data_IF_169265877398
#
_entry.id   IF_169265877398
#
_cell.length_a   1.000
_cell.length_b   1.000
_cell.length_c   1.000
_cell.angle_alpha   90.00
_cell.angle_beta   90.00
_cell.angle_gamma   90.00
#
_symmetry.space_group_name_H-M   'P 1'
#
loop_
_entity.id
_entity.type
_entity.pdbx_description
1 polymer ?
#
# COMPACT_ATOMS: atom_id res chain seq x y z
N UNK A 1 32.76 -16.82 3.90
CA UNK A 1 31.88 -16.07 2.74
C UNK A 1 30.93 -15.26 3.74
N UNK A 2 30.77 -14.16 3.50
CA UNK A 2 29.35 -13.70 4.08
C UNK A 2 28.45 -13.69 3.12
N UNK A 3 27.08 -14.79 3.83
CA UNK A 3 26.26 -14.93 3.06
C UNK A 3 25.32 -13.79 2.22
N UNK A 4 25.49 -13.39 0.84
CA UNK A 4 24.61 -12.17 -0.06
C UNK A 4 23.28 -12.43 0.86
N UNK A 5 22.88 -11.31 1.17
CA UNK A 5 21.38 -11.09 1.47
C UNK A 5 20.77 -11.18 0.47
N UNK A 6 19.74 -12.26 0.11
CA UNK A 6 18.71 -12.86 -0.87
C UNK A 6 18.13 -11.57 -0.80
N UNK A 7 17.43 -11.25 -2.12
CA UNK A 7 16.83 -9.98 -2.68
C UNK A 7 14.69 -11.06 -2.26
N UNK A 8 14.46 -9.59 -1.64
CA UNK A 8 12.68 -9.72 -1.53
C UNK A 8 12.22 -9.06 -3.05
N UNK A 9 11.15 -9.63 -2.91
CA UNK A 9 10.43 -9.87 -4.14
C UNK A 9 10.10 -8.13 -3.96
N UNK A 10 9.86 -7.42 -3.10
CA UNK A 10 9.75 -6.21 -3.25
C UNK A 10 10.97 -5.39 -3.66
N UNK A 11 12.08 -5.29 -3.71
CA UNK A 11 13.50 -5.12 -4.06
C UNK A 11 13.52 -5.17 -5.36
N UNK A 12 13.37 -6.80 -5.84
CA UNK A 12 13.06 -6.80 -7.36
C UNK A 12 11.91 -5.97 -8.30
N UNK A 13 11.20 -5.79 -7.91
CA UNK A 13 10.51 -5.13 -8.44
C UNK A 13 10.46 -4.03 -8.85
N UNK A 14 10.77 -2.95 -7.33
CA UNK A 14 11.63 -1.98 -7.49
C UNK A 14 12.73 -1.67 -8.18
N UNK A 15 13.67 -2.75 -8.22
CA UNK A 15 14.92 -2.20 -9.67
C UNK A 15 13.93 -2.98 -10.96
N UNK A 16 13.11 -3.45 -11.15
CA UNK A 16 12.66 -3.70 -12.27
C UNK A 16 11.54 -2.02 -12.63
N UNK A 17 11.52 -2.07 -11.99
CA UNK A 17 10.45 -0.25 -12.20
C UNK A 17 11.23 0.67 -12.16
N UNK A 18 12.80 0.52 -11.59
CA UNK A 18 13.99 1.29 -11.81
C UNK A 18 14.04 1.24 -13.34
N UNK A 19 14.41 0.12 -13.67
CA UNK A 19 15.12 -0.53 -14.50
C UNK A 19 14.44 0.17 -15.85
N UNK A 20 12.78 0.20 -15.71
CA UNK A 20 11.84 0.65 -16.58
C UNK A 20 12.15 2.35 -17.10
N UNK A 21 12.30 2.82 -15.79
CA UNK A 21 12.66 4.24 -15.09
C UNK A 21 14.20 4.49 -15.79
N UNK A 22 14.74 4.05 -16.44
CA UNK A 22 16.33 4.17 -16.18
C UNK A 22 16.80 4.84 -17.54
N UNK A 23 17.17 6.28 -17.46
CA UNK A 23 17.60 7.11 -18.59
C UNK A 23 18.98 7.48 -18.79
N UNK A 24 20.19 6.79 -18.00
CA UNK A 24 21.35 6.58 -18.51
C UNK A 24 21.75 5.29 -19.14
N UNK A 25 23.38 5.27 -19.54
CA UNK A 25 23.71 4.76 -20.75
C UNK A 25 24.23 3.33 -19.78
N UNK A 26 24.72 3.57 -18.74
CA UNK A 26 25.89 2.86 -18.15
C UNK A 26 25.57 1.56 -17.52
N UNK A 27 24.13 0.95 -17.81
CA UNK A 27 23.72 -0.03 -17.35
C UNK A 27 23.67 -0.93 -18.63
N UNK A 28 24.19 -0.38 -19.88
CA UNK A 28 24.09 -1.35 -21.35
C UNK A 28 25.28 -0.61 -21.84
N UNK A 29 25.92 -1.76 -22.51
CA UNK A 29 27.74 -2.06 -23.35
C UNK A 29 26.93 -0.88 -24.56
N UNK A 30 25.75 -0.65 -25.13
CA UNK A 30 25.45 0.03 -25.87
C UNK A 30 24.14 0.83 -25.70
N UNK A 31 24.17 1.28 -24.11
CA UNK A 31 23.75 2.69 -23.93
C UNK A 31 22.21 2.72 -24.29
N UNK A 32 21.36 1.07 -24.00
CA UNK A 32 20.20 0.72 -24.66
C UNK A 32 19.13 1.21 -23.34
N UNK A 33 18.20 2.33 -23.30
CA UNK A 33 17.24 2.33 -22.75
C UNK A 33 15.65 1.83 -23.02
N UNK A 34 15.15 1.46 -22.44
CA UNK A 34 13.60 1.44 -22.39
C UNK A 34 13.02 3.00 -23.31
N UNK A 35 13.70 4.13 -22.64
CA UNK A 35 12.94 5.37 -23.35
C UNK A 35 13.59 5.74 -24.38
N UNK A 36 14.97 5.45 -25.18
CA UNK A 36 15.08 5.18 -26.51
C UNK A 36 14.24 4.32 -27.33
N UNK A 37 13.29 3.63 -26.89
CA UNK A 37 12.51 2.77 -27.77
C UNK A 37 10.97 3.29 -27.84
N UNK A 38 10.28 4.15 -26.98
CA UNK A 38 9.74 4.15 -27.18
C UNK A 38 8.82 3.60 -25.70
N UNK A 39 9.22 3.40 -24.52
CA UNK A 39 9.08 2.45 -23.39
C UNK A 39 8.16 0.80 -24.24
N UNK A 40 9.00 -0.02 -24.97
CA UNK A 40 8.42 -1.09 -25.63
C UNK A 40 9.85 -1.80 -25.50
N UNK A 41 9.73 -2.94 -25.75
CA UNK A 41 10.35 -3.58 -25.90
C UNK A 41 10.40 -5.57 -25.60
N UNK A 42 11.10 -6.34 -25.39
CA UNK A 42 11.22 -7.77 -25.37
C UNK A 42 11.53 -8.03 -23.58
N UNK A 43 10.95 -9.13 -22.92
CA UNK A 43 11.34 -9.62 -21.91
C UNK A 43 12.72 -9.99 -21.24
N UNK A 44 13.83 -9.76 -22.42
CA UNK A 44 14.80 -10.46 -22.24
C UNK A 44 15.94 -8.83 -22.54
N UNK A 45 15.29 -8.03 -23.13
CA UNK A 45 15.70 -6.45 -23.04
C UNK A 45 15.84 -5.74 -21.36
N UNK A 46 14.08 -6.16 -20.85
CA UNK A 46 14.28 -5.51 -19.38
C UNK A 46 15.57 -6.36 -18.42
N UNK A 47 15.35 -7.78 -18.67
CA UNK A 47 16.15 -8.44 -17.67
C UNK A 47 18.08 -7.94 -18.10
N UNK A 48 18.44 -7.92 -19.25
CA UNK A 48 19.53 -7.32 -19.47
C UNK A 48 19.42 -6.13 -18.83
N UNK A 49 19.10 -5.53 -18.70
CA UNK A 49 19.27 -4.33 -18.20
C UNK A 49 18.76 -4.29 -16.26
N UNK A 50 18.11 -4.72 -16.19
CA UNK A 50 18.01 -5.23 -14.93
C UNK A 50 19.56 -5.64 -14.32
N UNK A 51 20.13 -6.51 -15.22
CA UNK A 51 21.51 -6.79 -14.71
C UNK A 51 22.61 -5.85 -14.77
N UNK A 52 22.89 -5.17 -15.70
CA UNK A 52 23.45 -3.47 -15.77
C UNK A 52 22.71 -2.66 -14.74
N UNK A 53 21.67 -2.59 -13.70
CA UNK A 53 21.66 -1.67 -13.07
C UNK A 53 21.98 -2.72 -11.79
N UNK A 54 21.94 -3.63 -11.39
CA UNK A 54 22.49 -4.41 -10.26
C UNK A 54 24.12 -3.90 -9.93
N UNK A 55 24.60 -4.66 -11.13
CA UNK A 55 25.89 -3.85 -10.97
C UNK A 55 26.15 -2.50 -11.11
N UNK A 56 25.36 -1.68 -11.63
CA UNK A 56 25.89 -0.18 -11.61
C UNK A 56 25.78 0.16 -10.20
N UNK A 57 24.43 0.02 -9.47
CA UNK A 57 24.25 -0.18 -7.60
C UNK A 57 25.18 -0.77 -6.76
N UNK A 58 26.30 -1.54 -7.43
CA UNK A 58 26.94 -2.20 -6.48
C UNK A 58 26.09 -3.62 -5.03
N UNK A 59 24.84 -3.75 -6.08
CA UNK A 59 24.08 -4.98 -5.07
C UNK A 59 24.29 -6.00 -5.32
N UNK A 60 25.15 -6.30 -6.38
CA UNK A 60 25.73 -7.42 -7.03
C UNK A 60 27.02 -7.34 -7.54
N UNK A 61 28.07 -7.84 -7.24
CA UNK A 61 29.20 -7.47 -7.36
C UNK A 61 29.71 -8.23 -8.18
N UNK A 62 29.73 -8.33 -10.08
CA UNK A 62 30.79 -8.81 -11.24
C UNK A 62 30.86 -7.96 -12.48
N UNK A 63 32.01 -7.62 -13.26
CA UNK A 63 32.23 -6.83 -13.65
C UNK A 63 32.12 -7.60 -15.62
N UNK A 64 31.96 -8.97 -15.09
CA UNK A 64 31.92 -10.01 -16.58
C UNK A 64 30.62 -10.01 -17.39
N UNK A 65 29.66 -9.53 -16.69
CA UNK A 65 28.03 -9.85 -17.22
C UNK A 65 27.56 -8.80 -17.98
N UNK A 66 27.68 -7.56 -17.73
CA UNK A 66 27.30 -6.86 -18.83
C UNK A 66 27.63 -6.83 -20.37
N UNK A 67 26.23 -7.18 -20.94
CA UNK A 67 26.80 -7.95 -22.46
C UNK A 67 25.69 -7.09 -23.41
N UNK A 68 25.83 -6.73 -24.63
CA UNK A 68 24.93 -6.01 -25.50
C UNK A 68 24.35 -6.84 -26.15
N UNK A 69 22.77 -6.73 -26.60
CA UNK A 69 22.10 -7.40 -27.59
C UNK A 69 21.25 -6.91 -28.50
N UNK A 70 21.09 -6.77 -29.72
CA UNK A 70 19.64 -6.42 -30.62
C UNK A 70 18.71 -5.99 -29.57
N UNK A 71 17.90 -5.13 -29.81
CA UNK A 71 17.19 -4.71 -28.94
C UNK A 71 15.45 -5.72 -29.53
N UNK A 72 14.55 -6.22 -28.83
CA UNK A 72 14.04 -6.32 -29.22
C UNK A 72 14.20 -8.06 -29.52
N UNK A 73 15.34 -8.51 -29.02
CA UNK A 73 15.91 -9.99 -29.69
C UNK A 73 15.21 -10.60 -28.55
N UNK A 74 14.16 -11.72 -28.56
CA UNK A 74 13.15 -12.83 -27.97
C UNK A 74 13.52 -14.20 -27.40
N UNK A 75 14.90 -14.68 -27.04
CA UNK A 75 15.43 -15.66 -26.70
C UNK A 75 16.77 -15.88 -25.54
N UNK A 76 16.72 -15.10 -24.77
CA UNK A 76 17.81 -15.26 -23.75
C UNK A 76 17.05 -15.40 -22.37
N UNK A 77 16.78 -16.71 -21.76
CA UNK A 77 16.50 -17.52 -20.73
C UNK A 77 17.75 -16.96 -20.15
N UNK A 78 17.00 -16.99 -18.17
CA UNK A 78 18.23 -16.23 -17.12
C UNK A 78 18.60 -17.51 -16.74
N UNK A 79 19.72 -17.60 -16.31
CA UNK A 79 21.04 -18.55 -15.91
C UNK A 79 21.29 -18.35 -14.41
N UNK A 80 21.88 -18.82 -13.37
CA UNK A 80 22.02 -17.92 -12.43
C UNK A 80 23.61 -18.17 -12.32
N UNK A 81 23.97 -16.90 -12.19
CA UNK A 81 25.54 -16.45 -12.31
C UNK A 81 25.65 -16.20 -14.36
N UNK A 82 25.46 -16.48 -14.53
CA UNK A 82 25.73 -16.89 -16.37
C UNK A 82 25.16 -15.18 -16.90
N UNK A 83 24.18 -14.89 -17.57
CA UNK A 83 24.14 -13.99 -17.77
C UNK A 83 22.74 -13.02 -16.69
N UNK A 84 22.39 -13.28 -15.66
CA UNK A 84 22.14 -12.41 -14.35
C UNK A 84 22.94 -12.87 -13.70
N UNK A 85 23.48 -11.46 -12.63
CA UNK A 85 24.29 -11.70 -11.13
C UNK A 85 23.23 -12.21 -10.18
N UNK A 86 22.42 -13.17 -10.27
CA UNK A 86 21.04 -13.50 -9.37
C UNK A 86 20.98 -14.96 -9.38
N UNK A 87 20.21 -15.21 -7.86
CA UNK A 87 20.48 -16.84 -7.53
C UNK A 87 19.17 -17.08 -8.41
N UNK A 88 19.15 -18.75 -7.92
CA UNK A 88 18.03 -18.87 -9.03
C UNK A 88 16.29 -18.66 -8.33
N UNK A 89 16.69 -18.79 -6.75
CA UNK A 89 15.46 -18.60 -5.99
C UNK A 89 14.97 -16.79 -6.27
N UNK A 90 16.00 -16.23 -6.64
CA UNK A 90 15.82 -14.52 -7.39
C UNK A 90 15.71 -14.20 -8.65
N UNK A 91 15.61 -15.32 -9.62
CA UNK A 91 15.42 -15.74 -11.01
C UNK A 91 13.95 -15.70 -11.09
N UNK A 92 13.57 -16.74 -10.52
CA UNK A 92 11.96 -16.93 -9.94
C UNK A 92 11.34 -15.91 -9.43
N UNK A 93 11.57 -15.47 -8.77
CA UNK A 93 11.10 -14.07 -8.03
C UNK A 93 11.27 -12.64 -9.07
N UNK A 94 12.09 -12.63 -10.10
CA UNK A 94 12.14 -11.73 -11.43
C UNK A 94 11.19 -12.13 -12.34
N UNK A 95 11.10 -13.51 -12.20
CA UNK A 95 9.96 -13.70 -13.38
C UNK A 95 8.33 -13.68 -12.68
N UNK A 96 8.38 -13.75 -11.67
CA UNK A 96 7.34 -13.18 -10.33
C UNK A 96 6.66 -12.19 -10.66
N UNK A 97 7.98 -11.27 -10.41
CA UNK A 97 7.11 -9.60 -10.84
C UNK A 97 7.14 -9.50 -12.02
N UNK A 98 7.73 -9.54 -13.06
CA UNK A 98 7.26 -9.65 -14.35
C UNK A 98 5.83 -9.90 -14.25
N UNK A 99 5.11 -10.96 -14.08
CA UNK A 99 3.97 -11.29 -14.59
C UNK A 99 3.30 -10.74 -13.00
N UNK A 100 3.68 -9.92 -12.44
CA UNK A 100 2.69 -9.24 -11.22
C UNK A 100 2.64 -7.80 -11.96
N UNK A 101 3.73 -7.12 -12.20
CA UNK A 101 3.38 -6.43 -13.18
C UNK A 101 2.61 -5.92 -14.66
N UNK A 102 2.42 -7.34 -15.07
CA UNK A 102 1.26 -7.30 -15.89
C UNK A 102 -0.07 -7.21 -15.15
N UNK A 103 -0.42 -8.16 -14.48
CA UNK A 103 -1.17 -8.11 -13.49
C UNK A 103 -1.87 -6.64 -13.71
N UNK A 104 -0.40 -5.96 -12.86
CA UNK A 104 -1.27 -4.67 -12.26
C UNK A 104 -1.57 -4.03 -13.34
N UNK A 105 -1.48 -4.04 -15.01
CA UNK A 105 -1.51 -3.28 -15.85
C UNK A 105 0.11 -2.26 -15.95
N UNK A 106 0.68 -2.01 -15.35
CA UNK A 106 1.76 -1.63 -15.64
C UNK A 106 2.54 -1.23 -16.73
N UNK A 107 2.62 -2.96 -17.84
CA UNK A 107 2.72 -3.55 -18.64
C UNK A 107 2.48 -3.83 -19.33
N UNK A 108 2.08 -4.80 -20.73
CA UNK A 108 1.04 -5.42 -20.85
C UNK A 108 1.50 -5.60 -22.36
N UNK A 109 1.32 -7.33 -23.01
CA UNK A 109 1.75 -7.79 -23.92
C UNK A 109 1.64 -7.07 -25.26
N UNK A 110 2.89 -7.49 -26.16
CA UNK A 110 2.65 -7.04 -27.33
C UNK A 110 3.43 -5.77 -27.15
N UNK A 111 4.38 -5.08 -28.63
CA UNK A 111 5.02 -4.07 -28.96
C UNK A 111 4.46 -3.70 -30.35
N UNK A 112 4.73 -1.79 -30.82
CA UNK A 112 4.48 -1.41 -32.03
C UNK A 112 5.31 -1.52 -32.85
N UNK A 113 5.02 -2.28 -33.58
CA UNK A 113 6.11 -2.51 -35.02
C UNK A 113 6.82 -3.89 -35.32
N UNK A 114 8.09 -4.18 -35.77
CA UNK A 114 8.50 -5.19 -35.96
C UNK A 114 8.62 -6.28 -34.74
N UNK A 115 8.20 -6.06 -33.81
CA UNK A 115 8.44 -6.92 -32.44
C UNK A 115 7.30 -8.30 -32.32
N UNK A 116 6.15 -8.13 -32.23
CA UNK A 116 4.95 -9.12 -32.09
C UNK A 116 4.20 -8.59 -31.02
N UNK A 117 2.62 -9.03 -30.69
CA UNK A 117 1.28 -8.85 -30.57
C UNK A 117 1.31 -9.50 -29.22
N UNK A 118 2.44 -10.26 -28.88
CA UNK A 118 1.82 -11.26 -27.81
C UNK A 118 3.65 -11.18 -27.12
N UNK A 119 3.36 -12.05 -25.63
CA UNK A 119 4.43 -12.15 -25.29
C UNK A 119 5.39 -13.30 -25.40
N UNK A 120 7.13 -12.48 -25.80
CA UNK A 120 7.48 -12.00 -24.79
C UNK A 120 8.01 -10.54 -24.70
N UNK A 121 7.29 -9.85 -25.53
CA UNK A 121 7.04 -8.38 -26.17
C UNK A 121 6.10 -7.58 -25.36
N UNK A 122 6.53 -6.56 -25.14
CA UNK A 122 5.64 -5.43 -24.06
C UNK A 122 5.61 -4.34 -23.96
N UNK A 123 4.94 -3.14 -23.95
CA UNK A 123 4.95 -2.22 -23.90
C UNK A 123 4.68 -1.27 -22.22
N UNK A 124 5.30 -0.11 -22.02
CA UNK A 124 4.90 0.24 -20.81
C UNK A 124 3.09 0.69 -20.78
N UNK A 125 2.19 0.86 -19.98
CA UNK A 125 0.86 1.24 -20.22
C UNK A 125 1.11 2.98 -19.50
N UNK A 126 0.07 3.76 -20.56
CA UNK A 126 -0.16 5.10 -19.88
C UNK A 126 -0.01 4.97 -18.48
N UNK A 127 -0.89 4.17 -17.72
CA UNK A 127 -0.56 3.92 -16.24
C UNK A 127 0.79 3.82 -15.61
N UNK A 128 1.25 2.72 -16.23
CA UNK A 128 2.77 2.47 -15.75
C UNK A 128 3.80 3.43 -15.99
N UNK A 129 3.91 4.50 -16.91
CA UNK A 129 4.62 5.92 -16.99
C UNK A 129 4.13 6.76 -15.85
N UNK A 130 2.68 6.79 -15.38
CA UNK A 130 2.85 7.44 -14.23
C UNK A 130 3.42 7.08 -13.05
N UNK A 131 3.48 5.26 -13.13
CA UNK A 131 4.32 4.45 -11.77
C UNK A 131 5.07 4.89 -11.87
N UNK A 132 5.97 4.75 -13.20
CA UNK A 132 7.54 5.38 -13.47
C UNK A 132 8.57 6.65 -13.09
N UNK A 133 7.26 7.33 -13.21
CA UNK A 133 7.30 9.08 -12.77
C UNK A 133 7.25 9.12 -11.36
N UNK A 134 6.40 8.47 -10.88
CA UNK A 134 6.26 8.71 -9.51
C UNK A 134 7.15 8.86 -8.48
N UNK A 135 7.65 7.81 -8.43
CA UNK A 135 9.01 7.14 -7.84
C UNK A 135 8.79 7.41 -6.36
N UNK A 136 7.98 6.56 -5.72
CA UNK A 136 7.89 6.81 -4.65
C UNK A 136 7.21 5.50 -4.16
N UNK A 137 7.18 4.96 -2.27
CA UNK A 137 7.04 4.01 -1.50
C UNK A 137 5.31 3.67 -1.89
N UNK A 138 4.82 2.73 -3.16
CA UNK A 138 3.50 2.71 -3.12
C UNK A 138 3.22 1.28 -2.12
N UNK A 139 1.77 1.33 -1.88
CA UNK A 139 1.30 0.08 -1.00
C UNK A 139 1.64 -1.15 -1.94
N UNK A 140 2.18 -1.65 -2.84
CA UNK A 140 2.34 -2.49 -3.16
C UNK A 140 3.40 -3.64 -2.26
N UNK A 141 4.31 -2.88 -1.47
CA UNK A 141 4.81 -3.19 -0.23
C UNK A 141 3.82 -4.21 0.71
N UNK A 142 3.56 -5.19 0.26
CA UNK A 142 2.04 -5.36 1.32
C UNK A 142 3.16 -5.83 2.91
N UNK A 143 4.19 -6.55 2.84
CA UNK A 143 4.56 -7.46 3.99
C UNK A 143 5.32 -5.89 4.14
N UNK A 144 6.02 -5.07 4.08
CA UNK A 144 6.44 -3.70 4.56
C UNK A 144 4.54 -3.31 5.16
N UNK A 145 4.27 -2.73 4.88
CA UNK A 145 2.83 -2.19 5.18
C UNK A 145 2.26 -2.92 6.36
N UNK A 146 2.30 -4.02 6.41
CA UNK A 146 1.61 -5.02 7.03
C UNK A 146 2.88 -4.92 8.68
N UNK A 147 3.85 -5.15 8.05
CA UNK A 147 4.73 -5.04 9.26
C UNK A 147 4.52 -3.38 9.78
N UNK A 148 4.78 -2.17 9.40
CA UNK A 148 4.06 -1.00 10.13
C UNK A 148 2.90 -1.35 10.63
N UNK A 149 1.75 -1.43 10.50
CA UNK A 149 0.52 -2.19 10.72
C UNK A 149 0.41 -2.68 12.12
N UNK A 150 1.46 -3.84 12.10
CA UNK A 150 1.42 -4.90 13.24
C UNK A 150 2.00 -4.07 14.43
N UNK A 151 2.76 -3.22 13.89
CA UNK A 151 4.02 -2.31 15.07
C UNK A 151 2.81 -1.73 15.59
N UNK A 152 1.67 -1.30 15.95
CA UNK A 152 0.78 -0.44 16.18
C UNK A 152 0.71 -1.99 17.30
N UNK A 153 0.77 -1.00 19.13
CA UNK A 153 0.34 -1.89 19.88
C UNK A 153 -1.03 -2.16 20.21
N UNK A 154 -1.87 -3.31 20.80
CA UNK A 154 -3.12 -4.10 20.50
C UNK A 154 -3.54 -3.74 19.47
N UNK A 155 -3.02 -3.64 18.07
CA UNK A 155 -3.74 -3.52 17.05
C UNK A 155 -4.79 -4.73 16.81
N UNK A 156 -6.32 -4.82 16.18
CA UNK A 156 -6.91 -6.03 16.63
C UNK A 156 -6.93 -6.52 14.96
N UNK A 157 -6.88 -7.95 14.93
CA UNK A 157 -6.44 -8.75 14.02
C UNK A 157 -7.53 -8.44 12.79
N UNK A 158 -8.64 -8.33 13.21
CA UNK A 158 -9.91 -7.98 11.88
C UNK A 158 -9.46 -6.70 11.08
N UNK A 159 -8.83 -5.83 12.07
CA UNK A 159 -7.96 -4.56 11.30
C UNK A 159 -6.87 -5.36 9.75
N UNK A 160 -5.87 -5.72 11.11
CA UNK A 160 -5.00 -6.37 9.80
C UNK A 160 -5.84 -7.16 8.39
N UNK A 161 -6.56 -8.12 9.17
CA UNK A 161 -7.40 -8.71 7.71
C UNK A 161 -7.93 -7.63 7.12
N UNK A 162 -8.62 -7.00 7.08
CA UNK A 162 -9.48 -6.17 6.11
C UNK A 162 -8.46 -5.38 5.60
N UNK A 163 -7.47 -4.74 6.01
CA UNK A 163 -6.38 -4.24 5.73
C UNK A 163 -5.18 -5.02 4.36
N UNK A 164 -5.47 -6.16 5.05
CA UNK A 164 -4.35 -7.34 3.99
C UNK A 164 -5.69 -7.48 2.36
N UNK A 165 -6.65 -7.94 3.39
CA UNK A 165 -7.57 -8.07 1.61
C UNK A 165 -7.56 -6.79 0.83
N UNK A 166 -7.61 -5.72 1.28
CA UNK A 166 -8.47 -4.25 0.82
C UNK A 166 -6.43 -4.16 0.25
N UNK A 167 -5.37 -4.75 0.48
CA UNK A 167 -3.70 -4.51 -0.47
C UNK A 167 -4.20 -5.70 -1.32
N UNK A 168 -4.63 -6.94 -0.96
CA UNK A 168 -4.92 -7.43 -2.20
C UNK A 168 -5.65 -7.41 -3.41
N UNK A 169 -6.98 -7.10 -3.22
CA UNK A 169 -7.69 -6.23 -4.46
C UNK A 169 -6.71 -5.13 -4.65
N UNK A 170 -6.62 -4.28 -4.30
CA UNK A 170 -5.50 -2.80 -4.70
C UNK A 170 -4.81 -3.53 -5.58
N UNK A 171 -4.24 -4.65 -5.22
CA UNK A 171 -2.81 -5.46 -6.39
C UNK A 171 -3.40 -5.64 -7.24
N UNK A 172 -4.71 -6.54 -7.19
CA UNK A 172 -5.52 -7.09 -8.21
C UNK A 172 -6.36 -5.89 -9.01
N UNK A 173 -6.28 -4.78 -9.01
CA UNK A 173 -7.22 -4.09 -9.60
C UNK A 173 -8.60 -3.89 -9.31
N UNK A 174 -8.87 -4.69 -8.16
CA UNK A 174 -9.98 -4.20 -7.95
C UNK A 174 -10.54 -2.96 -6.80
N UNK A 175 -10.39 -1.86 -7.39
CA UNK A 175 -10.43 -0.92 -6.97
C UNK A 175 -11.38 -0.19 -5.69
N UNK A 176 -12.71 -0.84 -6.10
CA UNK A 176 -13.54 -0.63 -5.37
C UNK A 176 -13.86 -1.71 -4.21
N UNK A 177 -13.09 -2.78 -4.41
CA UNK A 177 -13.33 -3.73 -3.58
C UNK A 177 -12.10 -3.46 -2.46
N UNK A 178 -11.18 -2.99 -3.12
CA UNK A 178 -10.00 -2.32 -2.14
C UNK A 178 -10.78 -1.09 -0.93
N UNK A 179 -11.19 -0.20 -2.09
CA UNK A 179 -12.21 0.65 -0.69
C UNK A 179 -12.90 0.38 0.66
N UNK A 180 -13.91 -0.67 -0.12
CA UNK A 180 -14.54 -1.25 0.76
C UNK A 180 -14.08 -1.83 2.40
N UNK A 181 -13.03 -3.02 1.99
CA UNK A 181 -12.06 -3.35 2.73
C UNK A 181 -11.09 -2.34 4.12
N UNK A 182 -10.89 -1.53 3.11
CA UNK A 182 -10.41 -0.29 4.05
C UNK A 182 -11.06 0.20 4.97
N UNK A 183 -12.50 0.20 4.47
CA UNK A 183 -13.74 1.05 5.33
C UNK A 183 -14.03 -0.07 6.10
N UNK A 184 -14.21 -1.68 6.09
CA UNK A 184 -14.19 -2.38 7.41
C UNK A 184 -13.28 -2.74 8.06
N UNK A 185 -11.88 -2.16 7.68
CA UNK A 185 -10.99 -1.93 8.94
C UNK A 185 -11.48 -0.84 9.81
N UNK A 186 -11.49 0.55 9.40
CA UNK A 186 -12.25 1.99 9.83
C UNK A 186 -13.31 1.77 10.40
N UNK A 187 -14.61 0.43 10.07
CA UNK A 187 -15.97 0.46 11.43
C UNK A 187 -14.70 -0.33 12.42
N UNK A 188 -15.14 -1.10 12.47
CA UNK A 188 -13.93 -1.76 13.13
C UNK A 188 -13.24 -1.02 14.62
N UNK A 189 -12.41 -0.33 13.79
CA UNK A 189 -11.51 1.16 15.12
C UNK A 189 -12.72 1.80 15.31
N UNK A 190 -13.77 2.17 14.76
CA UNK A 190 -14.71 2.97 15.46
C UNK A 190 -15.13 2.05 16.37
N UNK A 191 -16.07 0.98 16.17
CA UNK A 191 -16.94 0.19 16.94
C UNK A 191 -15.26 -0.20 18.38
N UNK A 192 -14.38 -0.29 18.15
CA UNK A 192 -13.80 -0.69 19.48
C UNK A 192 -12.93 0.85 20.31
N UNK A 193 -13.31 1.56 19.28
CA UNK A 193 -13.15 3.29 19.86
C UNK A 193 -14.04 3.53 20.98
N UNK A 194 -15.27 3.24 20.56
CA UNK A 194 -16.87 3.47 21.04
C UNK A 194 -16.86 2.28 22.16
N UNK A 195 -16.74 1.21 22.25
CA UNK A 195 -16.62 0.15 22.99
C UNK A 195 -15.46 0.82 24.56
N UNK A 196 -14.18 0.90 24.35
CA UNK A 196 -13.37 1.09 25.01
C UNK A 196 -13.35 2.56 25.88
N UNK A 197 -14.36 3.39 25.18
CA UNK A 197 -14.16 5.07 25.76
C UNK A 197 -15.40 4.84 26.87
N UNK A 198 -17.20 3.88 25.97
CA UNK A 198 -17.87 3.59 26.85
C UNK A 198 -17.51 3.06 28.60
N UNK A 199 -16.25 2.06 28.59
CA UNK A 199 -15.70 1.15 29.22
C UNK A 199 -15.42 2.28 30.57
N UNK A 200 -14.34 3.12 29.36
CA UNK A 200 -13.37 4.13 30.48
C UNK A 200 -14.72 5.45 31.22
N UNK A 201 -15.48 5.51 30.11
CA UNK A 201 -16.62 6.36 31.29
C UNK A 201 -17.43 6.06 32.39
N UNK A 202 -17.62 4.85 32.06
CA UNK A 202 -18.29 3.92 32.94
C UNK A 202 -17.70 3.99 34.97
N UNK A 203 -16.48 3.99 34.88
CA UNK A 203 -15.08 3.85 36.01
C UNK A 203 -15.15 5.71 36.25
N UNK A 204 -15.00 6.57 35.45
CA UNK A 204 -14.64 7.62 35.46
C UNK A 204 -15.94 9.17 35.75
N UNK A 205 -16.54 8.28 34.72
CA UNK A 205 -17.96 9.37 34.81
C UNK A 205 -19.11 8.78 34.40
N UNK A 206 -19.74 8.04 35.18
CA UNK A 206 -20.89 6.70 35.41
C UNK A 206 -22.36 7.73 34.96
N UNK A 207 -22.76 9.37 34.95
CA UNK A 207 -23.63 9.78 34.78
C UNK A 207 -23.61 9.82 33.25
N UNK A 208 -22.62 10.41 32.76
CA UNK A 208 -22.20 10.31 31.37
C UNK A 208 -22.02 9.04 30.54
N UNK A 209 -21.87 8.22 31.28
CA UNK A 209 -21.80 6.91 30.64
C UNK A 209 -23.05 6.32 30.21
N UNK A 210 -24.14 6.33 31.31
CA UNK A 210 -25.57 5.89 31.05
C UNK A 210 -25.58 6.93 30.14
N UNK A 211 -25.23 8.29 29.74
CA UNK A 211 -26.31 8.66 28.60
C UNK A 211 -25.60 8.43 27.13
N UNK A 212 -24.55 8.10 27.40
CA UNK A 212 -23.92 7.79 25.95
C UNK A 212 -24.37 6.42 25.70
N UNK A 213 -24.07 5.26 26.59
CA UNK A 213 -25.16 4.16 26.44
C UNK A 213 -26.13 3.80 25.62
N UNK A 214 -27.18 4.89 26.37
CA UNK A 214 -28.14 4.95 25.71
C UNK A 214 -29.09 5.26 24.92
N UNK A 215 -27.77 6.65 24.39
CA UNK A 215 -27.95 6.91 22.58
C UNK A 215 -27.79 6.19 22.11
N UNK A 216 -26.65 5.01 22.13
CA UNK A 216 -25.88 4.00 21.39
C UNK A 216 -26.99 2.97 21.12
N UNK A 217 -27.72 2.56 22.12
CA UNK A 217 -28.99 1.67 22.11
C UNK A 217 -30.24 1.54 21.77
N UNK A 218 -30.62 3.03 21.64
CA UNK A 218 -31.52 3.45 21.43
C UNK A 218 -31.94 3.61 19.90
N UNK A 219 -30.18 3.34 19.07
CA UNK A 219 -30.64 4.37 17.98
C UNK A 219 -30.28 3.08 17.00
N UNK A 220 -31.07 2.89 15.68
CA UNK A 220 -30.70 2.01 14.66
C UNK A 220 -29.39 2.75 13.83
N UNK A 221 -28.77 3.22 14.61
CA UNK A 221 -27.44 4.35 14.16
C UNK A 221 -26.70 3.60 12.99
N UNK A 222 -25.79 3.83 12.05
CA UNK A 222 -24.81 3.85 11.18
C UNK A 222 -23.34 3.70 12.38
N UNK A 223 -22.48 3.50 11.61
CA UNK A 223 -21.31 3.40 12.31
C UNK A 223 -20.59 5.02 12.60
N UNK A 224 -20.80 5.30 11.13
CA UNK A 224 -20.30 6.80 11.22
C UNK A 224 -21.31 8.12 11.91
N UNK A 225 -21.96 7.27 12.40
CA UNK A 225 -23.11 8.03 13.56
C UNK A 225 -22.81 7.61 14.71
N UNK A 226 -22.36 6.77 14.96
CA UNK A 226 -21.49 6.13 16.42
C UNK A 226 -20.38 6.87 16.69
N UNK A 227 -19.37 7.32 16.04
CA UNK A 227 -18.37 7.91 15.61
C UNK A 227 -18.64 9.18 15.85
N UNK A 228 -19.53 9.32 15.56
CA UNK A 228 -19.75 11.48 15.32
C UNK A 228 -20.24 11.71 17.04
N UNK A 229 -21.09 10.32 17.60
CA UNK A 229 -21.60 10.60 19.20
C UNK A 229 -20.24 10.32 19.94
N UNK A 230 -19.14 9.29 19.32
CA UNK A 230 -17.91 9.45 20.44
C UNK A 230 -17.18 10.77 20.28
N UNK A 231 -16.97 11.51 19.50
CA UNK A 231 -16.08 12.90 19.31
C UNK A 231 -17.30 13.79 20.25
N UNK A 232 -18.45 13.75 19.84
CA UNK A 232 -19.30 14.67 20.88
C UNK A 232 -19.10 14.34 22.32
N UNK A 233 -19.27 12.92 22.94
CA UNK A 233 -19.26 12.31 24.50
C UNK A 233 -17.68 12.95 25.02
N UNK A 234 -16.90 12.29 23.98
CA UNK A 234 -15.39 13.12 24.31
C UNK A 234 -15.00 14.30 24.85
N UNK A 235 -15.52 15.35 24.20
CA UNK A 235 -15.49 16.68 24.37
C UNK A 235 -16.31 16.77 25.34
N UNK A 236 -17.11 16.26 25.49
CA UNK A 236 -18.40 16.66 27.27
C UNK A 236 -17.56 15.91 28.03
N UNK A 237 -16.36 14.95 28.14
CA UNK A 237 -15.69 14.83 29.40
C UNK A 237 -14.97 15.60 29.60
N UNK A 238 -13.55 15.91 28.30
CA UNK A 238 -12.71 16.45 29.06
C UNK A 238 -13.11 18.08 29.25
N UNK A 239 -14.42 18.17 28.92
CA UNK A 239 -14.88 19.85 29.47
C UNK A 239 -14.77 19.72 31.06
N UNK A 240 -15.67 18.74 31.12
CA UNK A 240 -16.21 18.79 32.84
C UNK A 240 -14.57 18.01 33.42
N UNK A 241 -14.04 17.17 33.07
CA UNK A 241 -12.83 16.18 33.92
C UNK A 241 -11.89 17.34 33.54
N UNK A 242 -11.48 17.81 32.63
CA UNK A 242 -9.69 18.37 32.41
C UNK A 242 -8.40 17.13 32.30
N UNK A 243 -9.05 16.16 31.71
CA UNK A 243 -7.98 14.93 31.84
C UNK A 243 -6.87 15.45 30.95
N UNK A 244 -5.31 15.35 31.70
CA UNK A 244 -4.41 16.48 30.78
C UNK A 244 -3.67 15.05 30.16
N UNK A 245 -4.34 13.78 30.27
CA UNK A 245 -3.30 13.14 29.57
C UNK A 245 -4.27 12.34 28.33
N UNK A 246 -5.04 12.95 28.06
CA UNK A 246 -6.43 12.50 26.98
C UNK A 246 -6.29 14.33 26.03
N UNK A 247 -6.22 15.58 27.12
CA UNK A 247 -5.63 16.60 26.50
C UNK A 247 -5.02 16.53 25.77
N UNK A 248 -3.52 15.68 25.83
CA UNK A 248 -2.25 15.80 25.48
C UNK A 248 -2.06 14.81 23.81
N UNK A 249 -3.05 13.79 23.84
CA UNK A 249 -3.30 12.92 22.47
C UNK A 249 -4.27 13.82 21.69
N UNK A 250 -4.48 15.16 21.59
CA UNK A 250 -5.32 15.89 21.45
C UNK A 250 -4.77 16.86 19.96
N UNK A 251 -3.63 17.69 20.12
CA UNK A 251 -2.48 17.79 19.21
C UNK A 251 -2.76 17.14 17.78
N UNK A 252 -2.34 15.32 18.16
CA UNK A 252 -2.35 14.74 17.00
C UNK A 252 -3.35 14.36 16.03
N UNK A 253 -4.12 14.95 16.81
CA UNK A 253 -5.91 14.64 15.87
C UNK A 253 -6.22 16.48 15.06
N UNK A 254 -5.12 16.62 13.91
CA UNK A 254 -5.61 17.66 13.55
C UNK A 254 -7.09 17.92 12.97
N UNK A 255 -7.60 19.07 12.56
CA UNK A 255 -8.96 19.24 11.87
C UNK A 255 -8.86 18.61 10.58
N UNK A 256 -7.97 18.39 9.72
CA UNK A 256 -7.73 17.96 8.36
C UNK A 256 -7.75 16.55 8.67
N UNK A 257 -7.39 15.88 10.11
CA UNK A 257 -7.37 14.20 10.04
C UNK A 257 -8.29 14.25 10.13
N UNK A 258 -9.17 14.87 11.22
CA UNK A 258 -10.81 14.40 11.76
C UNK A 258 -11.44 14.72 10.66
N UNK A 259 -11.20 15.22 9.65
CA UNK A 259 -11.97 14.83 8.56
C UNK A 259 -11.52 14.29 7.48
N UNK A 260 -11.10 13.87 7.33
CA UNK A 260 -9.90 12.67 6.79
C UNK A 260 -10.43 11.10 7.07
N UNK A 261 -10.63 11.04 8.79
CA UNK A 261 -11.02 9.97 9.25
C UNK A 261 -12.64 10.08 9.52
N UNK A 262 -13.24 11.15 9.71
CA UNK A 262 -14.88 11.17 9.31
C UNK A 262 -15.08 10.68 8.17
N UNK A 263 -14.03 11.01 6.76
CA UNK A 263 -14.59 10.26 5.65
C UNK A 263 -13.93 8.62 5.55
N UNK A 264 -13.17 8.16 6.52
CA UNK A 264 -12.68 7.18 5.88
C UNK A 264 -14.44 5.99 6.91
N UNK A 265 -14.68 6.70 7.43
CA UNK A 265 -15.97 5.80 8.68
C UNK A 265 -17.22 6.23 7.37
N UNK A 266 -16.70 7.14 6.43
CA UNK A 266 -18.42 7.56 5.75
C UNK A 266 -18.48 6.96 4.33
N UNK A 267 -17.18 6.98 3.84
CA UNK A 267 -16.89 6.34 2.30
C UNK A 267 -17.32 4.81 2.13
N UNK A 268 -17.29 3.88 3.10
CA UNK A 268 -17.58 2.94 2.96
C UNK A 268 -18.69 2.11 3.43
N UNK A 269 -19.50 1.30 2.74
CA UNK A 269 -21.09 0.29 2.51
C UNK A 269 -21.75 1.63 1.77
N UNK A 270 -22.29 2.37 2.54
CA UNK A 270 -23.16 3.84 2.30
C UNK A 270 -23.49 4.20 0.84
N UNK A 271 -21.79 4.87 0.98
CA UNK A 271 -21.50 4.80 -0.96
C UNK A 271 -21.06 4.52 -1.64
N UNK A 272 -20.26 3.32 -1.89
CA UNK A 272 -19.86 2.36 -2.59
C UNK A 272 -20.67 1.24 -2.83
N UNK A 273 -21.27 0.43 -2.08
CA UNK A 273 -22.13 -0.31 -2.25
C UNK A 273 -23.68 -0.42 -2.53
N UNK A 274 -23.88 0.87 -2.20
CA UNK A 274 -25.41 1.33 -3.35
C UNK A 274 -25.12 1.62 -4.20
N UNK A 275 -25.64 1.48 -5.67
CA UNK A 275 -25.10 1.98 -7.15
C UNK A 275 -25.62 3.96 -7.31
N UNK A 276 -24.54 4.53 -6.33
CA UNK A 276 -24.11 5.49 -6.78
C UNK A 276 -22.87 5.58 -7.74
N UNK A 277 -22.93 6.59 -8.48
CA UNK A 277 -21.87 6.83 -9.38
C UNK A 277 -20.58 7.05 -9.15
N UNK A 278 -20.36 6.93 -7.90
CA UNK A 278 -18.76 7.02 -7.15
C UNK A 278 -17.91 5.80 -7.51
N UNK A 279 -17.37 6.20 -8.28
CA UNK A 279 -16.49 4.71 -9.09
C UNK A 279 -15.31 5.77 -8.07
N UNK A 280 -14.44 4.47 -7.70
CA UNK A 280 -13.05 5.19 -6.92
C UNK A 280 -12.43 5.02 -7.76
N UNK A 281 -11.17 5.92 -7.83
CA UNK A 281 -9.96 5.76 -8.75
C UNK A 281 -9.07 5.55 -7.89
N UNK A 282 -7.86 4.61 -8.30
CA UNK A 282 -6.69 3.94 -7.99
C UNK A 282 -5.97 4.74 -7.17
N UNK A 283 -6.03 6.30 -7.56
CA UNK A 283 -4.99 6.94 -7.03
C UNK A 283 -5.91 7.65 -5.68
N UNK A 284 -7.07 7.71 -5.71
CA UNK A 284 -7.76 8.17 -4.18
C UNK A 284 -7.24 6.65 -3.53
N UNK A 285 -7.88 5.66 -3.50
CA UNK A 285 -7.50 4.44 -3.37
C UNK A 285 -6.03 4.40 -2.74
N UNK A 286 -5.12 4.35 -3.45
CA UNK A 286 -3.66 4.77 -2.81
C UNK A 286 -3.60 5.78 -1.72
N UNK A 287 -4.09 7.23 -1.92
CA UNK A 287 -3.98 8.18 -1.31
C UNK A 287 -4.93 7.73 0.38
N UNK A 288 -5.74 6.80 0.49
CA UNK A 288 -6.34 6.12 1.80
C UNK A 288 -5.29 5.11 2.32
N UNK A 289 -4.92 4.47 1.48
CA UNK A 289 -3.69 3.46 2.09
C UNK A 289 -2.88 3.70 2.88
N UNK A 290 -2.35 5.13 2.12
CA UNK A 290 -0.77 5.95 2.55
C UNK A 290 -0.96 6.33 4.39
N UNK A 291 -2.44 6.98 4.27
CA UNK A 291 -2.95 8.03 5.20
C UNK A 291 -3.55 6.73 6.35
N UNK A 292 -4.02 5.32 5.96
CA UNK A 292 -4.76 4.82 7.02
C UNK A 292 -3.14 3.88 7.95
N UNK A 293 -2.31 3.73 7.93
CA UNK A 293 -1.47 3.86 8.91
C UNK A 293 -1.37 4.78 10.19
N UNK A 294 -1.29 5.87 9.88
CA UNK A 294 -1.30 7.27 10.22
C UNK A 294 -2.73 7.10 11.42
N UNK A 295 -3.71 6.84 10.90
CA UNK A 295 -5.08 6.86 10.95
C UNK A 295 -5.23 5.88 12.48
N UNK A 296 -4.60 4.61 11.90
CA UNK A 296 -4.60 3.47 12.77
C UNK A 296 -3.91 3.76 13.96
N UNK A 297 -2.84 4.24 13.85
CA UNK A 297 -1.96 4.49 15.34
C UNK A 297 -2.33 5.72 15.95
N UNK A 298 -2.72 6.32 15.41
CA UNK A 298 -3.25 7.52 16.34
C UNK A 298 -4.98 6.65 17.10
N UNK A 299 -5.87 6.50 16.63
CA UNK A 299 -7.09 5.81 16.85
C UNK A 299 -6.22 4.78 18.37
N UNK A 300 -5.54 3.67 17.86
CA UNK A 300 -4.89 2.60 18.47
C UNK A 300 -4.43 3.62 19.75
N UNK A 301 -3.45 5.05 20.15
CA UNK A 301 -3.63 5.33 20.54
C UNK A 301 -4.41 6.19 22.06
N UNK A 302 -5.65 6.27 21.35
CA UNK A 302 -6.82 6.49 22.15
C UNK A 302 -7.78 5.70 22.74
N UNK A 303 -7.58 4.41 22.05
CA UNK A 303 -8.20 3.13 22.51
C UNK A 303 -7.24 2.51 23.84
N UNK A 304 -6.15 2.59 23.35
CA UNK A 304 -5.30 1.98 24.73
C UNK A 304 -5.26 2.71 25.88
N UNK A 305 -5.42 4.05 25.50
CA UNK A 305 -5.34 5.16 26.73
C UNK A 305 -6.70 4.61 27.37
N UNK A 306 -7.76 4.58 26.76
CA UNK A 306 -8.89 4.02 27.31
C UNK A 306 -9.17 2.61 28.41
N UNK A 307 -8.42 1.87 27.15
CA UNK A 307 -8.39 0.61 27.89
C UNK A 307 -7.14 0.46 29.27
N UNK A 308 -6.37 1.07 29.46
CA UNK A 308 -5.55 1.67 30.56
C UNK A 308 -6.16 2.11 32.31
N UNK A 309 -6.84 3.10 31.52
CA UNK A 309 -7.52 3.67 32.35
C UNK A 309 -9.26 3.32 33.37
N UNK A 310 -9.48 2.69 32.43
CA UNK A 310 -10.83 1.80 32.37
C UNK A 310 -10.75 0.56 33.59
#
# INVERSE_FOLDING_TARGET
>A
MMEQVELSNLEIRNLLLETLAYEGDNIDTEGKTFKMYGYQGSQSDLFRLLNGLLIEKGIRSCKDTMYGSAWGCSSHLLYENSNINLSKSEILKVYQEFNNLIVQGIISPGAYGSYGTELPFFHVTSYGMECIKQADILPYDQDGYLKKLQKIKDVNDWVVFYVTEGLRCFNASCINSSMINIGLAGETIAEELTSSFLDFLKKNDTPLSVSFEAELVVSRITIAQKYTKYIEYQKKYLKNNQDVGLSALKPKLDNSSSEIYATFTRLTRNSVSHPNDIIMDRIKVLMFFLSFVDYCELQYDFINYYKLNS
#
